data_IF_279971956521
#
_entry.id   IF_279971956521
#
_cell.length_a   1.000
_cell.length_b   1.000
_cell.length_c   1.000
_cell.angle_alpha   90.00
_cell.angle_beta   90.00
_cell.angle_gamma   90.00
#
_symmetry.space_group_name_H-M   'P 1'
#
loop_
_entity.id
_entity.type
_entity.pdbx_description
1 polymer ?
#
# COMPACT_ATOMS: atom_id res chain seq x y z
N UNK A 1 26.12 -41.22 -8.97
CA UNK A 1 26.02 -40.93 -7.25
C UNK A 1 25.13 -39.78 -7.64
N UNK A 2 24.39 -38.92 -8.28
CA UNK A 2 23.55 -38.11 -8.01
C UNK A 2 21.65 -38.50 -8.23
N UNK A 3 21.20 -39.87 -8.86
CA UNK A 3 20.13 -39.83 -9.14
C UNK A 3 19.69 -40.57 -7.89
N UNK A 4 20.50 -41.43 -7.55
CA UNK A 4 19.92 -42.70 -6.14
C UNK A 4 19.64 -41.56 -4.59
N UNK A 5 20.17 -40.64 -4.45
CA UNK A 5 19.72 -39.67 -3.25
C UNK A 5 18.48 -38.89 -3.74
N UNK A 6 18.47 -38.62 -4.72
CA UNK A 6 17.05 -37.54 -5.45
C UNK A 6 15.72 -38.75 -5.24
N UNK A 7 15.90 -39.71 -5.86
CA UNK A 7 14.83 -41.03 -5.50
C UNK A 7 13.99 -41.30 -4.24
N UNK A 8 15.90 -40.95 -3.17
CA UNK A 8 15.22 -41.60 -2.03
C UNK A 8 14.78 -39.80 -1.13
N UNK A 9 15.20 -39.21 -1.22
CA UNK A 9 14.90 -37.32 -0.80
C UNK A 9 13.25 -37.42 -1.82
N UNK A 10 13.16 -38.09 -2.75
CA UNK A 10 11.56 -37.83 -2.68
C UNK A 10 10.54 -39.14 -2.11
N UNK A 11 10.92 -40.52 -1.89
CA UNK A 11 10.55 -41.10 -1.46
C UNK A 11 10.06 -40.86 0.12
N UNK A 12 11.17 -40.29 1.26
CA UNK A 12 10.92 -39.58 2.21
C UNK A 12 10.21 -38.24 2.01
N UNK A 13 10.13 -37.54 1.76
CA UNK A 13 9.16 -36.66 1.58
C UNK A 13 7.48 -37.14 1.16
N UNK A 14 7.40 -38.12 0.39
CA UNK A 14 6.29 -38.42 0.09
C UNK A 14 5.42 -39.59 1.38
N UNK A 15 6.47 -40.26 1.99
CA UNK A 15 6.16 -40.83 3.11
C UNK A 15 5.56 -39.92 4.44
N UNK A 16 6.43 -38.74 4.34
CA UNK A 16 6.40 -37.80 5.12
C UNK A 16 5.35 -37.08 5.63
N UNK A 17 4.72 -36.73 3.60
CA UNK A 17 3.66 -36.10 3.66
C UNK A 17 2.59 -36.79 4.21
N UNK A 18 2.07 -38.25 3.70
CA UNK A 18 1.41 -38.94 3.47
C UNK A 18 1.51 -39.17 5.57
N UNK A 19 1.91 -39.60 6.02
CA UNK A 19 1.80 -39.72 7.88
C UNK A 19 1.45 -38.52 8.64
N UNK A 20 1.59 -36.77 7.90
CA UNK A 20 1.30 -35.68 8.48
C UNK A 20 -0.79 -35.84 7.67
N UNK A 21 -0.93 -36.34 6.58
CA UNK A 21 -2.06 -36.19 6.21
C UNK A 21 -3.01 -36.83 6.97
N UNK A 22 -2.30 -38.09 7.17
CA UNK A 22 -3.01 -38.90 8.45
C UNK A 22 -3.01 -38.73 10.15
N UNK A 23 -2.65 -37.73 10.09
CA UNK A 23 -2.31 -36.64 11.30
C UNK A 23 -4.16 -36.41 11.96
N UNK A 24 -4.93 -36.86 13.18
CA UNK A 24 -6.11 -36.52 13.49
C UNK A 24 -5.86 -34.60 13.44
N UNK A 25 -6.89 -34.15 13.11
CA UNK A 25 -7.13 -32.88 13.46
C UNK A 25 -7.27 -32.21 14.51
N UNK A 26 -6.82 -33.05 15.56
CA UNK A 26 -7.30 -33.08 17.03
C UNK A 26 -6.62 -31.92 17.90
N UNK A 27 -5.90 -31.04 17.28
CA UNK A 27 -4.76 -29.63 17.78
C UNK A 27 -3.90 -29.98 18.64
N UNK A 28 -3.66 -31.04 18.76
CA UNK A 28 -2.70 -31.38 20.38
C UNK A 28 -1.31 -31.54 19.58
N UNK A 29 -0.48 -31.78 20.35
CA UNK A 29 0.76 -31.70 19.74
C UNK A 29 1.53 -32.88 19.86
N UNK A 30 1.66 -33.64 18.85
CA UNK A 30 2.28 -34.55 18.40
C UNK A 30 3.72 -35.17 17.84
N UNK A 31 4.39 -35.98 18.39
CA UNK A 31 5.66 -35.93 18.72
C UNK A 31 5.98 -36.82 16.87
N UNK A 32 6.61 -36.64 15.98
CA UNK A 32 7.19 -37.85 15.12
C UNK A 32 8.28 -38.31 15.35
N UNK A 33 8.80 -39.28 15.48
CA UNK A 33 9.83 -40.36 15.65
C UNK A 33 10.23 -40.80 14.90
N UNK A 34 11.33 -40.20 13.80
CA UNK A 34 12.06 -41.10 12.60
C UNK A 34 12.72 -41.66 12.57
N UNK A 35 12.86 -43.05 12.64
CA UNK A 35 14.17 -43.63 12.95
C UNK A 35 14.36 -44.11 11.27
N UNK A 36 15.81 -42.87 11.08
CA UNK A 36 16.58 -43.56 10.02
C UNK A 36 17.77 -44.50 10.35
N UNK A 37 17.52 -45.47 9.38
CA UNK A 37 18.68 -46.48 9.67
C UNK A 37 19.69 -46.56 8.41
N UNK A 38 20.63 -45.90 8.55
CA UNK A 38 21.65 -45.72 7.42
C UNK A 38 23.18 -45.54 7.90
N UNK A 39 24.13 -46.56 7.52
CA UNK A 39 25.30 -46.09 7.86
C UNK A 39 26.03 -45.03 7.15
N UNK A 40 26.43 -43.82 7.48
CA UNK A 40 26.70 -43.08 7.12
C UNK A 40 27.81 -42.60 8.17
N UNK A 41 28.62 -42.72 8.81
CA UNK A 41 29.55 -42.14 9.89
C UNK A 41 29.45 -41.08 10.65
N UNK A 42 29.56 -40.66 11.52
CA UNK A 42 29.30 -40.02 12.90
C UNK A 42 28.14 -39.07 12.53
N UNK A 43 26.99 -38.93 11.84
CA UNK A 43 26.22 -38.31 12.03
C UNK A 43 25.61 -38.48 13.62
N UNK A 44 25.92 -37.59 14.45
CA UNK A 44 25.04 -37.13 16.06
C UNK A 44 24.15 -36.15 15.41
N UNK A 45 22.94 -37.08 15.06
CA UNK A 45 21.61 -35.82 14.75
C UNK A 45 21.52 -35.85 16.44
N UNK A 46 21.61 -35.38 17.29
CA UNK A 46 20.69 -34.53 18.51
C UNK A 46 19.65 -34.53 18.32
N UNK A 47 18.55 -34.57 19.67
CA UNK A 47 17.38 -34.41 19.58
C UNK A 47 17.27 -32.90 19.08
N UNK A 48 16.75 -32.96 18.26
CA UNK A 48 16.30 -31.68 16.84
C UNK A 48 14.69 -31.58 17.00
N UNK A 49 14.36 -30.73 17.64
CA UNK A 49 12.59 -30.54 17.70
C UNK A 49 12.48 -29.54 16.71
N UNK A 50 12.12 -30.26 16.03
CA UNK A 50 11.52 -28.96 14.48
C UNK A 50 9.90 -28.73 15.36
N UNK A 51 9.91 -26.90 15.56
CA UNK A 51 8.57 -26.54 16.12
C UNK A 51 7.76 -25.97 15.12
N UNK A 52 7.07 -26.91 14.12
CA UNK A 52 6.12 -26.50 13.32
C UNK A 52 5.16 -25.99 13.78
N UNK A 53 5.19 -24.40 13.83
CA UNK A 53 3.99 -23.91 14.33
C UNK A 53 3.04 -23.58 12.78
N UNK A 54 1.87 -24.40 12.53
CA UNK A 54 0.69 -24.08 11.10
C UNK A 54 0.00 -23.42 11.47
N UNK A 55 -0.21 -22.48 12.83
CA UNK A 55 -0.96 -21.44 12.76
C UNK A 55 -0.58 -20.18 12.91
N UNK A 56 -0.92 -19.21 11.53
CA UNK A 56 -0.40 -17.56 11.72
C UNK A 56 -0.55 -17.53 12.60
N UNK A 57 0.56 -17.12 13.69
CA UNK A 57 0.36 -16.39 15.04
C UNK A 57 0.12 -14.79 15.28
N UNK A 58 -1.40 -14.36 15.98
CA UNK A 58 -1.40 -13.14 15.96
C UNK A 58 -1.01 -11.90 16.39
N UNK A 59 -0.56 -10.93 16.16
CA UNK A 59 0.23 -9.88 16.58
C UNK A 59 0.24 -9.36 18.03
N UNK A 60 1.13 -9.28 18.82
CA UNK A 60 0.90 -8.97 20.50
C UNK A 60 -0.12 -7.96 20.33
N UNK A 61 -0.87 -7.89 21.13
CA UNK A 61 -2.21 -6.85 21.46
C UNK A 61 -1.51 -5.92 21.87
N UNK A 62 -1.65 -4.34 21.41
CA UNK A 62 -0.76 -2.89 21.93
C UNK A 62 0.11 -2.79 20.99
N UNK A 63 0.75 -3.97 20.37
CA UNK A 63 1.79 -3.71 19.19
C UNK A 63 1.73 -2.31 18.07
N UNK A 64 2.33 -1.65 17.80
CA UNK A 64 2.82 -1.05 16.61
C UNK A 64 2.39 -2.05 15.34
N UNK A 65 2.34 -3.31 15.38
CA UNK A 65 2.29 -4.34 14.41
C UNK A 65 1.07 -4.70 14.23
N UNK A 66 0.35 -4.68 15.15
CA UNK A 66 -1.40 -4.74 15.33
C UNK A 66 -2.05 -4.15 14.64
N UNK A 67 -3.40 -4.14 13.84
CA UNK A 67 -4.14 -3.18 13.10
C UNK A 67 -5.53 -4.20 12.92
N UNK A 68 -6.46 -3.58 13.04
CA UNK A 68 -8.39 -4.28 12.62
C UNK A 68 -8.57 -4.04 11.61
N UNK A 69 -9.24 -5.40 11.16
CA UNK A 69 -9.54 -5.84 9.73
C UNK A 69 -11.07 -4.82 9.41
N UNK A 70 -10.75 -3.99 8.39
CA UNK A 70 -12.14 -3.30 7.96
C UNK A 70 -12.97 -4.46 7.99
N UNK A 71 -13.15 -5.23 7.61
CA UNK A 71 -14.78 -6.22 6.70
C UNK A 71 -14.94 -6.90 8.11
N UNK A 72 -14.27 -7.64 8.87
CA UNK A 72 -14.14 -8.65 10.01
C UNK A 72 -14.07 -8.37 11.62
N UNK A 73 -13.36 -7.19 11.50
CA UNK A 73 -13.16 -6.47 12.88
C UNK A 73 -11.96 -7.36 13.69
N UNK A 74 -11.48 -8.50 13.58
CA UNK A 74 -10.52 -9.42 13.73
C UNK A 74 -8.87 -8.46 13.61
N UNK A 75 -8.28 -8.71 14.89
CA UNK A 75 -6.79 -7.97 14.76
C UNK A 75 -6.10 -9.03 13.97
N UNK A 76 -5.11 -8.05 12.79
CA UNK A 76 -4.22 -8.92 11.78
C UNK A 76 -3.24 -8.00 11.82
N UNK A 77 -1.76 -8.75 11.40
CA UNK A 77 -1.01 -8.12 10.87
C UNK A 77 -1.17 -6.62 9.99
N UNK A 78 0.00 -5.51 10.37
CA UNK A 78 -0.47 -4.28 9.69
C UNK A 78 0.20 -4.43 8.50
N UNK A 79 1.19 -5.20 8.42
CA UNK A 79 2.05 -4.75 6.68
C UNK A 79 1.79 -6.57 5.72
N UNK A 80 0.38 -7.24 6.35
CA UNK A 80 0.12 -8.27 5.32
C UNK A 80 -0.93 -7.59 4.55
N UNK A 81 -0.55 -8.36 3.20
CA UNK A 81 -1.36 -7.60 1.65
C UNK A 81 -3.18 -8.24 2.04
N UNK A 82 -3.28 -10.01 3.05
CA UNK A 82 -4.26 -10.24 3.13
C UNK A 82 -4.81 -10.32 4.80
N UNK A 83 -5.68 -10.12 5.13
CA UNK A 83 -6.09 -10.44 6.31
C UNK A 83 -5.94 -11.70 6.73
N UNK A 84 -5.65 -12.35 8.18
CA UNK A 84 -5.38 -13.81 8.38
C UNK A 84 -6.68 -14.61 8.84
N UNK A 85 -7.59 -13.44 8.64
CA UNK A 85 -9.02 -14.60 9.39
C UNK A 85 -9.60 -14.49 7.67
N UNK A 86 -10.11 -13.47 7.28
CA UNK A 86 -11.13 -13.15 5.99
C UNK A 86 -10.30 -13.56 4.71
N UNK A 87 -9.16 -13.15 4.70
CA UNK A 87 -8.37 -13.13 3.32
C UNK A 87 -8.63 -11.69 2.57
N UNK A 88 -9.04 -10.66 3.78
CA UNK A 88 -9.60 -9.24 2.50
C UNK A 88 -7.96 -8.55 2.52
N UNK A 89 -8.30 -7.73 1.23
CA UNK A 89 -7.31 -7.11 0.89
C UNK A 89 -6.75 -5.82 1.26
N UNK A 90 -6.37 -6.08 2.46
CA UNK A 90 -5.81 -4.73 3.54
C UNK A 90 -5.27 -3.45 2.50
N UNK A 91 -3.88 -4.06 1.49
CA UNK A 91 -3.27 -3.40 0.41
C UNK A 91 -4.26 -2.20 -0.09
N UNK A 92 -5.07 -3.47 -0.92
CA UNK A 92 -6.00 -2.57 -1.64
C UNK A 92 -6.92 -1.67 -1.26
N UNK A 93 -7.26 -1.71 0.16
CA UNK A 93 -8.37 -0.45 1.35
C UNK A 93 -7.26 0.53 1.43
N UNK A 94 -6.36 0.34 1.44
CA UNK A 94 -5.63 1.63 2.58
C UNK A 94 -5.02 2.24 1.15
N UNK A 95 -4.91 1.81 0.30
CA UNK A 95 -4.66 2.53 -1.39
C UNK A 95 -5.85 3.47 -2.12
N UNK A 96 -7.07 2.60 -1.90
CA UNK A 96 -8.62 3.45 -2.03
C UNK A 96 -8.60 4.63 -1.44
N UNK A 97 -8.15 3.83 -0.07
CA UNK A 97 -8.51 5.60 1.17
C UNK A 97 -7.42 6.94 0.78
N UNK A 98 -6.27 6.07 0.12
CA UNK A 98 -5.62 7.10 -0.54
C UNK A 98 -5.73 7.95 -1.18
N UNK A 99 -6.15 7.11 -2.36
CA UNK A 99 -6.37 8.38 -3.67
C UNK A 99 -7.53 9.00 -3.73
N UNK A 100 -8.24 8.38 -2.67
CA UNK A 100 -10.22 9.71 -2.20
C UNK A 100 -9.45 10.94 -1.68
N UNK A 101 -8.01 10.50 -0.80
CA UNK A 101 -7.45 11.93 0.06
C UNK A 101 -6.96 12.66 -1.13
N UNK A 102 -6.18 12.09 -2.16
CA UNK A 102 -5.36 12.71 -3.17
C UNK A 102 -6.50 13.26 -4.27
N UNK A 103 -7.52 12.65 -4.51
CA UNK A 103 -8.67 13.34 -5.44
C UNK A 103 -9.35 14.16 -4.64
N UNK A 104 -9.24 14.53 -3.34
CA UNK A 104 -9.92 15.78 -2.64
C UNK A 104 -9.31 17.00 -2.78
N UNK A 105 -7.31 16.55 -2.25
CA UNK A 105 -6.74 17.76 -2.63
C UNK A 105 -6.72 18.35 -4.26
N UNK A 106 -6.81 17.00 -4.92
CA UNK A 106 -6.71 17.36 -6.62
C UNK A 106 -7.62 18.65 -6.68
N UNK A 107 -9.36 18.02 -6.50
CA UNK A 107 -10.01 18.65 -6.43
C UNK A 107 -10.24 20.31 -5.85
N UNK A 108 -9.55 20.20 -4.95
CA UNK A 108 -9.26 21.69 -4.48
C UNK A 108 -8.65 22.43 -5.26
N UNK A 109 -7.61 22.00 -5.57
CA UNK A 109 -6.30 22.13 -6.51
C UNK A 109 -6.86 23.18 -7.78
N UNK A 110 -7.59 22.16 -8.40
CA UNK A 110 -8.53 22.47 -9.99
C UNK A 110 -9.72 23.37 -9.89
N UNK A 111 -10.14 23.85 -8.44
CA UNK A 111 -11.36 24.69 -8.68
C UNK A 111 -10.52 26.06 -8.69
N UNK A 112 -9.60 26.09 -7.51
CA UNK A 112 -8.26 27.39 -7.93
C UNK A 112 -8.21 27.87 -9.13
N UNK A 113 -7.17 26.91 -9.46
CA UNK A 113 -6.72 27.44 -10.93
C UNK A 113 -7.60 27.93 -12.13
N UNK A 114 -9.13 27.24 -12.15
CA UNK A 114 -10.34 27.46 -12.84
C UNK A 114 -10.63 28.86 -12.35
N UNK A 115 -10.65 29.22 -11.28
CA UNK A 115 -10.95 30.42 -10.76
C UNK A 115 -10.26 31.74 -10.90
N UNK A 116 -8.81 31.49 -11.23
CA UNK A 116 -7.93 32.24 -11.81
C UNK A 116 -7.74 32.39 -12.92
N UNK A 117 -8.25 31.34 -13.88
CA UNK A 117 -8.16 31.71 -15.28
C UNK A 117 -9.70 31.98 -15.80
N UNK A 118 -10.43 32.07 -15.31
CA UNK A 118 -11.47 32.42 -15.48
C UNK A 118 -11.70 34.26 -15.25
N UNK A 119 -10.91 34.38 -13.69
CA UNK A 119 -10.69 36.17 -13.53
C UNK A 119 -9.69 36.70 -14.85
N UNK A 120 -8.68 35.76 -14.79
CA UNK A 120 -7.64 36.29 -16.32
C UNK A 120 -8.05 36.50 -17.23
N UNK A 121 -9.11 35.52 -17.91
CA UNK A 121 -10.01 35.76 -19.08
C UNK A 121 -10.96 36.95 -19.27
N UNK A 122 -11.40 37.20 -17.91
CA UNK A 122 -12.62 38.29 -18.02
C UNK A 122 -11.94 39.72 -17.54
N UNK A 123 -10.67 39.85 -17.47
CA UNK A 123 -9.86 41.09 -17.13
C UNK A 123 -9.22 41.07 -18.19
N UNK A 124 -8.77 40.43 -19.23
CA UNK A 124 -8.38 40.64 -21.08
C UNK A 124 -9.67 40.95 -21.52
N UNK A 125 -11.14 40.21 -21.56
CA UNK A 125 -12.19 40.79 -22.12
C UNK A 125 -12.49 42.26 -21.76
N UNK A 126 -12.76 42.61 -20.58
CA UNK A 126 -12.59 43.72 -20.04
C UNK A 126 -11.85 44.76 -20.80
N UNK A 127 -10.06 44.47 -20.51
CA UNK A 127 -8.98 45.48 -21.06
C UNK A 127 -9.25 45.49 -22.59
N UNK A 128 -9.81 44.42 -23.40
CA UNK A 128 -10.15 44.71 -24.75
C UNK A 128 -11.37 45.83 -25.15
N UNK A 129 -12.22 45.51 -24.56
CA UNK A 129 -13.73 46.34 -24.68
C UNK A 129 -13.36 48.24 -24.37
N UNK A 130 -12.24 48.04 -23.26
CA UNK A 130 -12.03 48.91 -22.87
C UNK A 130 -10.95 50.26 -23.96
N UNK A 131 -10.29 49.45 -24.28
CA UNK A 131 -9.69 49.76 -25.70
C UNK A 131 -10.41 50.03 -26.71
N UNK A 132 -11.37 49.89 -27.04
CA UNK A 132 -12.35 50.44 -28.06
C UNK A 132 -13.18 51.68 -27.92
N UNK A 133 -13.01 52.17 -26.55
CA UNK A 133 -13.46 53.37 -25.63
C UNK A 133 -12.19 54.76 -26.18
N UNK A 134 -12.55 55.59 -26.72
CA UNK A 134 -11.35 56.61 -26.75
C UNK A 134 -11.52 57.22 -25.03
N UNK A 135 -10.67 56.73 -24.43
CA UNK A 135 -10.72 57.45 -22.85
C UNK A 135 -9.28 57.31 -22.70
N UNK A 136 -8.21 58.89 -23.30
CA UNK A 136 -7.04 58.66 -23.45
C UNK A 136 -6.30 59.08 -22.00
N UNK A 137 -7.36 59.05 -21.21
CA UNK A 137 -7.10 59.25 -19.39
C UNK A 137 -7.00 58.14 -18.57
N UNK A 138 -7.34 56.56 -19.29
CA UNK A 138 -7.68 55.15 -18.75
C UNK A 138 -6.15 54.56 -19.01
N UNK A 139 -5.60 54.57 -20.38
CA UNK A 139 -4.56 53.57 -20.99
C UNK A 139 -3.56 53.61 -19.66
N UNK A 140 -2.71 54.44 -18.86
CA UNK A 140 -1.77 53.90 -17.83
C UNK A 140 -2.36 53.02 -16.61
N UNK A 141 -3.76 53.33 -16.61
CA UNK A 141 -4.39 52.97 -15.26
C UNK A 141 -4.40 51.33 -15.55
N UNK A 142 -5.12 51.08 -17.23
CA UNK A 142 -5.35 49.93 -17.76
C UNK A 142 -4.02 48.66 -17.83
N UNK A 143 -2.98 49.57 -17.88
CA UNK A 143 -1.44 49.05 -17.90
C UNK A 143 -0.86 48.65 -16.57
N UNK A 144 -1.40 49.56 -15.25
CA UNK A 144 -0.54 49.19 -14.01
C UNK A 144 -1.87 48.58 -13.80
N UNK A 145 -3.08 47.94 -14.31
CA UNK A 145 -3.76 46.93 -13.56
C UNK A 145 -3.72 45.56 -14.18
N UNK A 146 -3.17 45.62 -15.15
CA UNK A 146 -2.75 44.41 -16.07
C UNK A 146 -1.46 44.13 -15.37
N UNK A 147 -0.27 44.68 -15.09
CA UNK A 147 0.86 44.18 -14.77
C UNK A 147 1.21 44.15 -12.68
N UNK A 148 -0.17 44.86 -12.46
CA UNK A 148 -0.21 44.42 -11.18
C UNK A 148 -1.18 42.79 -11.16
N UNK A 149 -2.63 42.45 -11.80
CA UNK A 149 -2.95 41.38 -12.05
C UNK A 149 -2.04 40.43 -12.87
N UNK A 150 -1.11 40.17 -13.63
CA UNK A 150 -0.14 39.49 -13.92
C UNK A 150 1.20 38.89 -12.96
N UNK A 151 1.37 39.74 -12.00
CA UNK A 151 2.34 39.89 -10.99
C UNK A 151 1.66 38.82 -9.40
N UNK A 152 0.17 39.84 -9.22
CA UNK A 152 -0.31 38.46 -7.96
C UNK A 152 -0.78 37.13 -8.81
N UNK A 153 -1.06 37.07 -9.89
CA UNK A 153 -1.20 35.63 -10.75
C UNK A 153 0.37 34.72 -10.68
N UNK A 154 1.56 35.40 -10.80
CA UNK A 154 2.60 35.28 -10.93
C UNK A 154 2.97 34.82 -9.08
N UNK A 155 2.76 35.36 -8.43
CA UNK A 155 3.03 35.28 -6.88
C UNK A 155 2.08 33.98 -6.51
N UNK A 156 0.93 34.01 -7.02
CA UNK A 156 0.47 33.16 -6.46
C UNK A 156 0.54 31.25 -6.91
N UNK A 157 1.17 31.26 -7.84
CA UNK A 157 1.69 30.30 -8.63
C UNK A 157 2.78 30.09 -7.37
N UNK A 158 4.05 30.63 -7.67
CA UNK A 158 5.04 30.80 -6.81
C UNK A 158 4.73 29.99 -5.66
N UNK A 159 3.67 30.55 -4.82
CA UNK A 159 3.28 29.87 -3.44
C UNK A 159 3.08 28.86 -3.66
N UNK A 160 2.65 28.51 -4.91
CA UNK A 160 2.01 26.83 -4.69
C UNK A 160 3.84 25.60 -5.35
N UNK A 161 4.68 26.06 -4.70
CA UNK A 161 5.77 24.98 -5.00
C UNK A 161 6.12 24.95 -3.58
#
# INVERSE_FOLDING_TARGET
MRRDDEALVSNLSARLSEEIENLPRDGKNRELTIKIKGNRGHINLGHQTFDIKTAKAPPPEGGDRARECPQCRHCTWRYTQLCMHCHYNLHRHDEVAEQEKDWAHKKRHNIQVLKAGVCCVGITGLSFFVMDYPLETLKPLALGLTGALGFFALTTMRSHR
#
